data_IF_513150540556
#
_entry.id   IF_513150540556
#
_cell.length_a   1.000
_cell.length_b   1.000
_cell.length_c   1.000
_cell.angle_alpha   90.00
_cell.angle_beta   90.00
_cell.angle_gamma   90.00
#
_symmetry.space_group_name_H-M   'P 1'
#
loop_
_entity.id
_entity.type
_entity.pdbx_description
1 polymer ?
#
# COMPACT_ATOMS: atom_id res chain seq x y z
N UNK A 1 19.99 48.57 9.52
CA UNK A 1 19.70 50.47 10.23
C UNK A 1 20.26 52.23 9.59
N UNK A 2 19.80 53.01 9.54
CA UNK A 2 20.38 53.87 8.49
C UNK A 2 20.55 55.15 10.41
N UNK A 3 21.65 56.06 9.43
CA UNK A 3 22.29 56.47 11.26
C UNK A 3 22.09 57.85 10.53
N UNK A 4 21.12 58.77 10.89
CA UNK A 4 21.28 60.25 11.05
C UNK A 4 21.96 61.10 11.83
N UNK A 5 22.93 61.92 11.50
CA UNK A 5 24.04 62.32 12.83
C UNK A 5 24.02 63.75 12.93
N UNK A 6 23.35 64.15 13.93
CA UNK A 6 23.53 66.30 14.10
C UNK A 6 24.35 66.43 15.18
N UNK A 7 24.79 67.87 14.11
CA UNK A 7 26.18 68.44 15.15
C UNK A 7 25.11 69.56 15.46
N UNK A 8 25.64 69.38 16.92
CA UNK A 8 25.08 70.63 17.69
C UNK A 8 25.80 71.06 18.44
N UNK A 9 25.65 72.57 17.81
CA UNK A 9 26.82 74.00 18.76
C UNK A 9 25.91 74.43 19.99
N UNK A 10 25.99 74.68 21.07
CA UNK A 10 25.15 75.36 21.91
C UNK A 10 26.03 77.07 21.87
N UNK A 11 25.31 77.61 21.80
CA UNK A 11 25.39 79.60 21.75
C UNK A 11 24.57 79.98 22.74
N UNK A 12 25.27 80.99 23.61
CA UNK A 12 24.88 81.53 24.70
C UNK A 12 24.23 82.65 24.22
N UNK A 13 23.16 83.45 24.85
CA UNK A 13 22.24 84.60 24.78
C UNK A 13 23.33 85.15 24.37
N UNK A 14 24.50 86.21 24.48
CA UNK A 14 25.55 86.82 24.01
C UNK A 14 26.56 86.16 22.99
N UNK A 15 25.87 85.63 22.38
CA UNK A 15 26.61 84.76 21.21
C UNK A 15 27.85 84.02 21.53
N UNK A 16 28.23 83.59 22.41
CA UNK A 16 29.44 82.89 22.23
C UNK A 16 29.27 81.29 22.26
N UNK A 17 29.76 80.79 21.46
CA UNK A 17 29.54 79.60 20.87
C UNK A 17 30.47 78.35 21.88
N UNK A 18 29.98 77.04 22.27
CA UNK A 18 30.70 76.10 23.47
C UNK A 18 31.19 75.40 22.46
N UNK A 19 31.30 73.89 23.00
CA UNK A 19 31.58 72.83 21.87
C UNK A 19 30.74 72.15 21.46
N UNK A 20 30.96 71.28 20.23
CA UNK A 20 29.91 71.01 19.37
C UNK A 20 30.02 69.19 20.03
N UNK A 21 28.72 69.09 19.96
CA UNK A 21 28.36 67.20 20.03
C UNK A 21 27.56 66.94 19.25
N UNK A 22 27.06 65.66 19.43
CA UNK A 22 26.86 64.90 18.02
C UNK A 22 25.36 63.74 18.97
N UNK A 23 24.34 63.37 18.23
CA UNK A 23 23.62 63.09 18.68
C UNK A 23 23.11 62.29 17.20
N UNK A 24 23.24 60.55 17.50
CA UNK A 24 22.98 59.75 16.26
C UNK A 24 21.73 59.43 16.44
N UNK A 25 20.64 59.20 15.68
CA UNK A 25 19.49 58.56 15.82
C UNK A 25 19.78 57.83 14.76
N UNK A 26 19.42 56.30 15.37
CA UNK A 26 19.37 54.94 14.01
C UNK A 26 18.03 54.50 13.74
N UNK A 27 17.81 54.37 12.66
CA UNK A 27 16.64 53.48 12.26
C UNK A 27 16.79 52.46 11.75
N UNK A 28 15.90 51.56 12.46
CA UNK A 28 15.68 49.88 12.39
C UNK A 28 14.80 49.72 11.03
N UNK A 29 15.01 48.73 9.94
CA UNK A 29 14.12 48.21 9.07
C UNK A 29 13.02 47.39 9.80
N UNK A 30 11.70 48.27 8.92
CA UNK A 30 11.10 46.38 9.26
C UNK A 30 11.25 45.41 9.27
N UNK A 31 10.61 44.36 9.96
CA UNK A 31 11.55 43.08 9.86
C UNK A 31 10.64 42.23 8.63
N UNK A 32 11.56 41.35 8.13
CA UNK A 32 11.33 40.41 7.04
C UNK A 32 11.40 38.95 7.15
N UNK A 33 10.59 38.18 6.34
CA UNK A 33 10.15 37.19 6.34
C UNK A 33 10.46 36.89 4.56
N UNK A 34 11.38 36.10 3.85
CA UNK A 34 11.17 35.47 2.69
C UNK A 34 9.82 34.87 2.43
N UNK A 35 9.50 35.31 1.65
CA UNK A 35 8.55 34.51 1.34
C UNK A 35 8.06 32.69 1.34
N UNK A 36 7.54 32.57 2.15
CA UNK A 36 7.88 30.77 2.33
C UNK A 36 7.12 30.31 1.18
N UNK A 37 7.37 28.63 0.84
CA UNK A 37 6.61 28.05 0.21
C UNK A 37 5.39 27.02 0.95
N UNK A 38 4.72 26.70 0.24
CA UNK A 38 4.20 25.73 0.82
C UNK A 38 4.41 23.91 0.66
N UNK A 39 4.36 23.88 1.23
CA UNK A 39 5.10 22.32 1.74
C UNK A 39 3.88 21.00 1.72
N UNK A 40 4.48 20.16 1.41
CA UNK A 40 3.23 18.25 1.24
C UNK A 40 4.45 17.53 1.85
N UNK A 41 3.88 16.88 3.06
CA UNK A 41 4.66 15.96 3.50
C UNK A 41 3.88 14.46 3.70
N UNK A 42 4.46 13.23 3.67
CA UNK A 42 3.65 11.98 3.97
C UNK A 42 3.40 12.01 5.68
N UNK A 43 2.37 11.54 6.24
CA UNK A 43 2.14 11.34 7.31
C UNK A 43 3.42 10.37 8.31
N UNK A 44 4.45 10.71 8.75
CA UNK A 44 5.57 10.13 9.80
C UNK A 44 6.94 11.10 9.00
N UNK A 45 6.61 11.69 8.36
CA UNK A 45 7.26 12.68 8.07
C UNK A 45 8.24 14.14 9.13
N UNK A 46 9.43 14.23 8.53
CA UNK A 46 9.71 14.92 9.51
C UNK A 46 10.02 16.54 8.63
N UNK A 47 8.72 17.97 9.10
CA UNK A 47 8.80 19.08 8.30
C UNK A 47 9.66 19.87 9.03
N UNK A 48 10.70 20.20 7.84
CA UNK A 48 11.73 21.11 7.93
C UNK A 48 11.97 22.37 7.59
N UNK A 49 11.67 23.40 8.03
CA UNK A 49 11.45 24.78 7.40
C UNK A 49 12.38 25.51 8.15
N UNK A 50 13.44 26.34 7.33
CA UNK A 50 14.28 27.22 7.50
C UNK A 50 13.63 28.69 7.25
N UNK A 51 13.44 29.81 8.12
CA UNK A 51 12.87 30.93 7.83
C UNK A 51 14.22 31.77 7.28
N UNK A 52 14.35 32.54 6.45
CA UNK A 52 15.17 33.43 5.79
C UNK A 52 15.04 34.76 5.53
N UNK A 53 15.07 36.10 5.85
CA UNK A 53 15.50 37.10 5.89
C UNK A 53 16.39 37.94 4.92
N UNK A 54 16.07 39.12 4.20
CA UNK A 54 16.68 40.02 3.13
C UNK A 54 17.16 40.98 4.07
N UNK A 55 16.67 41.28 5.64
CA UNK A 55 17.05 42.14 6.47
C UNK A 55 18.82 42.05 7.12
N UNK A 56 19.61 43.10 7.07
CA UNK A 56 20.83 42.60 7.40
C UNK A 56 21.24 44.09 8.19
N UNK A 57 22.35 43.81 8.59
CA UNK A 57 23.05 45.16 9.43
C UNK A 57 24.29 43.85 10.44
N UNK A 58 25.11 44.80 10.76
CA UNK A 58 26.02 44.66 12.24
C UNK A 58 25.45 44.21 13.68
N UNK A 59 25.57 43.37 13.79
CA UNK A 59 24.60 43.08 15.47
C UNK A 59 23.58 42.96 15.69
N UNK A 60 22.67 42.81 14.88
CA UNK A 60 21.66 42.74 13.92
C UNK A 60 20.87 40.90 14.02
N UNK A 61 19.67 40.50 14.32
CA UNK A 61 19.38 39.82 14.37
C UNK A 61 18.09 39.42 14.24
N UNK A 62 17.45 39.01 13.05
CA UNK A 62 15.82 38.96 12.61
C UNK A 62 15.48 37.18 13.56
N UNK A 63 14.61 36.74 14.22
CA UNK A 63 13.97 36.72 14.91
C UNK A 63 12.57 35.77 14.60
N UNK A 64 11.75 34.55 14.60
CA UNK A 64 10.63 34.01 13.78
C UNK A 64 10.06 33.75 15.11
N UNK A 65 8.45 34.20 15.05
CA UNK A 65 7.17 33.54 15.62
C UNK A 65 6.57 32.81 14.62
N UNK A 66 6.05 31.69 15.25
CA UNK A 66 4.32 31.18 13.72
C UNK A 66 3.59 30.47 15.04
N UNK A 67 2.34 30.78 14.50
CA UNK A 67 1.43 30.10 14.54
C UNK A 67 0.18 29.05 13.36
N UNK A 68 -0.06 27.97 14.21
CA UNK A 68 -0.63 27.18 13.48
C UNK A 68 -1.78 27.09 13.32
N UNK A 69 -2.80 27.15 12.58
CA UNK A 69 -4.54 26.99 12.43
C UNK A 69 -5.17 25.88 11.33
N UNK A 70 -5.65 25.66 11.15
CA UNK A 70 -6.59 24.68 10.38
C UNK A 70 -6.59 23.02 11.09
N UNK A 71 -6.13 21.96 10.19
CA UNK A 71 -6.21 20.71 11.06
C UNK A 71 -4.81 20.24 11.69
N UNK A 72 -5.10 19.35 12.74
CA UNK A 72 -3.98 19.11 13.75
C UNK A 72 -3.35 18.48 12.72
N UNK A 73 -2.46 18.56 12.08
CA UNK A 73 -1.18 17.76 11.71
C UNK A 73 0.13 17.70 12.49
N UNK A 74 0.18 17.19 14.04
CA UNK A 74 0.96 17.30 14.88
C UNK A 74 2.29 18.40 15.23
N UNK A 75 1.74 19.63 14.53
CA UNK A 75 2.56 20.60 14.74
C UNK A 75 2.33 21.47 16.43
N UNK A 76 2.91 21.86 17.08
CA UNK A 76 2.16 22.54 18.39
C UNK A 76 1.93 24.15 17.25
N UNK A 77 0.86 24.35 18.28
CA UNK A 77 0.03 25.72 17.80
C UNK A 77 0.41 26.67 17.40
N UNK A 78 2.12 26.87 17.94
CA UNK A 78 2.63 28.09 18.33
C UNK A 78 4.11 27.77 18.27
N UNK A 79 5.27 28.49 17.43
CA UNK A 79 6.37 28.32 18.10
C UNK A 79 7.36 29.47 17.67
N UNK A 80 8.64 28.84 18.01
CA UNK A 80 9.66 30.44 17.17
C UNK A 80 11.19 29.66 16.55
N UNK A 81 11.65 30.14 15.62
CA UNK A 81 12.47 30.41 14.66
C UNK A 81 12.05 29.09 13.47
N UNK A 82 12.75 28.70 12.98
CA UNK A 82 12.73 27.24 12.21
C UNK A 82 11.81 26.26 13.36
N UNK A 83 10.92 25.90 11.89
CA UNK A 83 10.61 24.39 12.27
C UNK A 83 11.00 23.35 11.70
N UNK A 84 11.13 21.65 12.91
CA UNK A 84 11.73 20.91 12.41
C UNK A 84 11.37 19.83 13.66
N UNK A 85 9.99 19.22 13.18
CA UNK A 85 8.77 18.63 14.03
C UNK A 85 8.34 17.36 13.21
N UNK A 86 7.92 16.81 13.61
CA UNK A 86 7.26 15.41 13.34
C UNK A 86 5.94 16.21 12.83
N UNK A 87 5.73 15.67 11.92
CA UNK A 87 4.22 15.87 10.85
C UNK A 87 3.12 14.31 10.71
N UNK A 88 1.64 14.51 11.30
CA UNK A 88 1.48 13.17 11.33
C UNK A 88 0.19 13.26 10.62
N UNK A 89 -0.67 12.17 10.43
CA UNK A 89 -1.96 12.63 9.82
C UNK A 89 -2.36 10.58 10.01
N UNK A 90 -3.02 10.60 11.26
CA UNK A 90 -4.10 9.52 11.40
C UNK A 90 -5.24 9.21 10.96
N UNK A 91 -5.66 10.27 9.97
CA UNK A 91 -6.87 10.00 9.52
C UNK A 91 -6.60 9.16 7.63
N UNK A 92 -7.38 9.31 7.13
CA UNK A 92 -7.67 8.44 6.04
C UNK A 92 -7.81 9.51 4.62
N UNK A 93 -7.69 11.20 5.47
CA UNK A 93 -7.83 12.69 4.51
C UNK A 93 -7.01 12.96 4.14
N UNK A 94 -6.25 13.76 3.41
CA UNK A 94 -5.69 14.64 3.30
C UNK A 94 -5.82 16.23 4.65
N UNK A 95 -4.73 16.02 5.29
CA UNK A 95 -4.81 17.12 6.50
C UNK A 95 -3.99 18.39 5.52
N UNK A 96 -4.75 19.77 5.91
CA UNK A 96 -3.83 20.75 5.65
C UNK A 96 -4.30 21.90 6.70
N UNK A 97 -2.47 22.57 7.65
CA UNK A 97 -2.70 23.23 8.23
C UNK A 97 -2.23 24.85 7.69
N UNK A 98 -2.06 25.29 7.98
CA UNK A 98 -2.01 26.95 7.44
C UNK A 98 -1.02 27.90 8.55
N UNK A 99 0.27 28.29 8.21
CA UNK A 99 1.25 28.60 9.34
C UNK A 99 1.69 30.22 9.19
N UNK A 100 1.36 30.76 9.69
CA UNK A 100 1.36 32.49 9.90
C UNK A 100 2.63 32.65 10.58
N UNK A 101 3.35 33.41 10.27
CA UNK A 101 5.13 33.47 10.08
C UNK A 101 5.27 34.91 10.69
N UNK A 102 5.86 35.36 12.00
CA UNK A 102 5.72 37.12 11.96
C UNK A 102 7.63 37.05 12.47
N UNK A 103 8.32 38.23 11.54
CA UNK A 103 9.78 38.18 11.66
C UNK A 103 9.75 39.51 12.63
N UNK A 104 10.89 39.31 13.73
CA UNK A 104 11.28 40.44 14.59
C UNK A 104 13.02 40.77 14.40
N UNK A 105 12.68 42.21 13.82
CA UNK A 105 14.33 42.52 13.50
C UNK A 105 14.35 43.16 14.81
N UNK A 106 15.81 42.75 15.54
CA UNK A 106 16.06 43.60 16.88
C UNK A 106 17.80 43.73 16.42
N UNK A 107 17.80 45.30 16.73
CA UNK A 107 19.11 46.02 16.88
C UNK A 107 19.28 46.61 17.83
N UNK A 108 20.47 46.58 18.78
CA UNK A 108 20.90 47.46 20.12
C UNK A 108 20.11 47.51 21.04
N UNK A 109 19.20 46.25 21.09
CA UNK A 109 18.14 46.17 22.50
C UNK A 109 16.51 46.69 22.13
N UNK A 110 16.82 47.40 20.61
CA UNK A 110 15.14 47.77 19.98
C UNK A 110 15.14 46.58 19.33
N UNK A 111 13.28 46.44 19.38
CA UNK A 111 12.78 45.26 18.59
C UNK A 111 11.53 45.97 17.66
N UNK A 112 11.72 45.68 16.42
CA UNK A 112 10.95 45.58 15.65
C UNK A 112 10.19 44.78 14.69
N UNK A 113 8.88 44.31 14.76
CA UNK A 113 8.58 43.49 14.32
C UNK A 113 7.74 44.06 13.03
N UNK A 114 7.98 43.13 12.30
CA UNK A 114 7.02 43.07 10.45
C UNK A 114 5.76 42.45 10.35
N UNK A 115 5.24 42.66 8.76
CA UNK A 115 3.95 41.99 8.40
C UNK A 115 4.39 40.88 8.45
N UNK A 116 3.38 39.90 8.78
CA UNK A 116 3.22 38.24 8.91
C UNK A 116 3.09 37.12 7.31
N UNK A 117 4.13 36.35 6.64
CA UNK A 117 3.93 35.94 6.16
C UNK A 117 3.04 34.55 6.02
N UNK A 118 1.87 34.05 4.88
CA UNK A 118 1.50 32.84 5.50
C UNK A 118 1.89 31.71 4.36
N UNK A 119 1.96 30.82 5.08
CA UNK A 119 1.81 29.40 3.82
C UNK A 119 0.95 28.07 4.43
N UNK A 120 0.90 27.18 3.67
CA UNK A 120 0.40 25.63 3.74
C UNK A 120 1.35 24.70 4.22
N UNK A 121 1.18 23.56 5.17
CA UNK A 121 1.50 22.50 5.13
C UNK A 121 0.36 21.51 5.00
N UNK A 122 0.50 20.62 4.01
CA UNK A 122 -0.09 19.71 3.73
C UNK A 122 0.35 18.24 3.65
N UNK A 123 -0.48 17.09 4.58
CA UNK A 123 -0.25 16.18 5.28
C UNK A 123 -0.83 14.70 4.46
N UNK A 124 -0.42 13.99 3.60
CA UNK A 124 -1.12 13.04 3.08
C UNK A 124 -1.17 11.91 3.98
N UNK A 125 -2.14 10.58 3.95
CA UNK A 125 -2.64 9.94 5.01
C UNK A 125 -1.40 8.37 4.41
N UNK A 126 -1.24 7.52 5.37
CA UNK A 126 -0.41 6.75 5.10
C UNK A 126 -1.53 5.66 3.68
N UNK A 127 -0.72 5.59 3.18
CA UNK A 127 -1.42 4.36 1.89
C UNK A 127 -2.42 3.24 2.53
N UNK A 128 -3.13 2.62 2.11
CA UNK A 128 -3.44 1.67 2.35
C UNK A 128 -4.51 0.58 1.24
N UNK A 129 -4.36 -0.83 1.91
CA UNK A 129 -5.17 -1.57 0.87
C UNK A 129 -6.15 -2.00 1.62
N UNK A 130 -7.47 -2.86 1.36
CA UNK A 130 -7.85 -3.45 2.26
C UNK A 130 -7.60 -5.13 1.95
N UNK A 131 -7.53 -6.02 2.80
CA UNK A 131 -7.20 -7.24 3.04
C UNK A 131 -7.91 -8.16 1.83
N UNK A 132 -7.55 -9.10 0.99
CA UNK A 132 -7.75 -10.17 0.27
C UNK A 132 -7.91 -11.55 0.89
N UNK A 133 -8.99 -12.33 0.95
CA UNK A 133 -8.67 -13.81 1.03
C UNK A 133 -8.29 -14.67 0.40
N UNK A 134 -7.75 -15.82 0.73
CA UNK A 134 -7.20 -16.52 -0.03
C UNK A 134 -7.99 -17.36 -0.88
N UNK A 135 -7.29 -17.40 -2.31
CA UNK A 135 -7.95 -18.07 -3.58
C UNK A 135 -8.12 -19.10 -3.79
N UNK A 136 -8.69 -20.22 -3.61
CA UNK A 136 -8.36 -21.73 -4.08
C UNK A 136 -9.18 -21.90 -5.10
N UNK A 137 -8.40 -22.55 -6.60
CA UNK A 137 -9.24 -22.77 -7.76
C UNK A 137 -8.84 -24.61 -8.05
N UNK A 138 -9.18 -24.72 -9.50
CA UNK A 138 -8.21 -25.83 -9.92
C UNK A 138 -7.69 -25.33 -10.95
N UNK A 139 -6.93 -26.36 -11.76
CA UNK A 139 -5.57 -26.21 -12.70
C UNK A 139 -7.01 -25.94 -13.91
N UNK A 140 -6.60 -24.78 -14.51
CA UNK A 140 -7.50 -24.64 -15.98
C UNK A 140 -8.98 -23.91 -15.47
N UNK A 141 -8.83 -23.32 -14.45
CA UNK A 141 -9.97 -22.47 -14.01
C UNK A 141 -9.89 -20.92 -14.53
N UNK A 142 -10.77 -20.44 -14.74
CA UNK A 142 -10.21 -18.85 -14.64
C UNK A 142 -10.43 -17.96 -13.33
N UNK A 143 -9.12 -17.19 -13.06
CA UNK A 143 -9.26 -16.37 -11.90
C UNK A 143 -10.15 -14.70 -12.18
N UNK A 144 -11.40 -14.75 -11.89
CA UNK A 144 -11.81 -13.21 -11.74
C UNK A 144 -11.06 -12.00 -11.64
N UNK A 145 -11.10 -11.06 -12.06
CA UNK A 145 -10.51 -10.07 -11.59
C UNK A 145 -10.29 -9.55 -10.54
N UNK A 146 -9.31 -9.23 -9.67
CA UNK A 146 -9.04 -8.81 -8.33
C UNK A 146 -9.23 -7.74 -8.13
N UNK A 147 -9.55 -6.85 -7.72
CA UNK A 147 -9.69 -5.13 -7.54
C UNK A 147 -9.82 -5.19 -6.37
N UNK A 148 -8.54 -4.25 -6.26
CA UNK A 148 -7.72 -3.44 -4.93
C UNK A 148 -8.79 -2.47 -4.64
N UNK A 149 -9.33 -2.42 -3.22
CA UNK A 149 -9.37 -1.50 -2.31
C UNK A 149 -8.97 -0.39 -1.50
N UNK A 150 -9.24 0.67 -1.03
CA UNK A 150 -8.52 1.50 0.23
C UNK A 150 -9.89 2.32 0.72
N UNK A 151 -9.48 2.38 2.28
CA UNK A 151 -10.51 3.59 2.92
C UNK A 151 -9.63 5.14 2.63
N UNK A 152 -8.62 5.25 2.31
CA UNK A 152 -8.31 6.68 1.73
C UNK A 152 -8.95 7.32 0.84
N UNK A 153 -9.30 8.42 1.21
CA UNK A 153 -9.89 9.74 0.76
C UNK A 153 -9.18 10.98 -0.14
N UNK A 154 -10.14 11.58 -1.08
CA UNK A 154 -9.58 12.93 -1.73
C UNK A 154 -8.20 12.77 -2.42
N UNK A 155 -7.61 11.35 -2.83
CA UNK A 155 -6.47 11.23 -3.22
C UNK A 155 -6.45 10.16 -4.62
N UNK A 156 -5.67 9.80 -4.87
CA UNK A 156 -5.65 8.57 -5.44
C UNK A 156 -4.60 7.60 -5.13
N UNK A 157 -4.79 6.67 -4.52
CA UNK A 157 -4.15 5.16 -4.51
C UNK A 157 -3.62 4.27 -5.56
N UNK A 158 -2.64 3.85 -5.52
CA UNK A 158 -2.05 3.11 -6.91
C UNK A 158 -1.69 2.02 -5.82
N UNK A 159 -1.69 0.59 -6.98
CA UNK A 159 -1.20 -0.38 -6.34
C UNK A 159 -0.10 -1.37 -6.84
N UNK A 160 1.24 -1.55 -6.41
CA UNK A 160 1.95 -2.14 -7.01
C UNK A 160 1.91 -3.52 -6.53
N UNK A 161 2.08 -4.95 -7.04
CA UNK A 161 1.92 -6.18 -6.53
C UNK A 161 3.41 -6.98 -6.78
N UNK A 162 3.60 -8.14 -6.47
CA UNK A 162 4.98 -9.13 -6.53
C UNK A 162 4.32 -10.32 -6.52
N UNK A 163 4.23 -11.06 -7.17
CA UNK A 163 3.81 -13.21 -7.31
C UNK A 163 5.33 -13.56 -7.10
N UNK A 164 5.24 -14.37 -6.14
CA UNK A 164 6.94 -15.38 -5.60
C UNK A 164 6.57 -16.79 -6.54
N UNK A 165 5.27 -17.06 -7.57
CA UNK A 165 5.47 -18.08 -8.26
C UNK A 165 4.73 -18.07 -9.41
N UNK A 166 5.18 -17.43 -10.37
CA UNK A 166 4.40 -17.45 -11.69
C UNK A 166 4.46 -18.70 -12.35
N UNK A 167 3.79 -20.13 -11.51
CA UNK A 167 3.86 -21.48 -12.51
C UNK A 167 2.21 -20.73 -12.32
N UNK A 168 1.77 -20.24 -11.60
CA UNK A 168 0.17 -20.79 -11.21
C UNK A 168 -0.17 -19.54 -12.55
N UNK A 169 -0.03 -19.35 -13.80
CA UNK A 169 -0.33 -18.49 -14.98
C UNK A 169 -0.03 -17.04 -14.45
N UNK A 170 -0.03 -16.25 -13.11
CA UNK A 170 0.16 -14.88 -13.42
C UNK A 170 1.31 -14.48 -13.55
N UNK A 171 1.63 -13.50 -14.05
CA UNK A 171 2.90 -12.35 -13.91
C UNK A 171 3.61 -12.57 -12.74
N UNK A 172 4.65 -12.25 -12.69
CA UNK A 172 5.35 -11.69 -11.22
C UNK A 172 5.41 -10.68 -10.68
N UNK A 173 5.11 -9.66 -11.18
CA UNK A 173 4.26 -8.28 -10.80
C UNK A 173 4.01 -7.40 -11.93
N UNK A 174 2.89 -6.34 -11.76
CA UNK A 174 2.24 -5.15 -12.27
C UNK A 174 2.02 -4.34 -11.30
N UNK A 175 1.17 -3.24 -12.13
CA UNK A 175 0.69 -2.34 -11.30
C UNK A 175 -0.86 -2.30 -11.56
N UNK A 176 -1.57 -1.89 -10.46
CA UNK A 176 -3.34 -1.84 -10.76
C UNK A 176 -3.82 -2.98 -10.13
N UNK A 177 -4.86 -3.13 -10.87
CA UNK A 177 -6.19 -4.45 -10.27
C UNK A 177 -4.73 -5.84 -11.06
N UNK A 178 -5.39 -7.07 -10.26
CA UNK A 178 -5.28 -8.03 -11.41
C UNK A 178 -6.33 -8.55 -12.26
N UNK A 179 -5.80 -8.46 -13.28
CA UNK A 179 -6.83 -8.57 -14.51
C UNK A 179 -6.98 -10.61 -14.36
N UNK A 180 -8.24 -10.81 -14.88
CA UNK A 180 -8.91 -12.15 -15.24
C UNK A 180 -7.42 -12.92 -15.77
N UNK A 181 -7.18 -14.29 -15.60
CA UNK A 181 -6.12 -15.11 -15.88
C UNK A 181 -6.31 -16.70 -15.64
N UNK A 182 -5.96 -17.39 -16.42
CA UNK A 182 -6.00 -18.79 -16.36
C UNK A 182 -5.44 -19.30 -15.30
N UNK A 183 -5.63 -19.94 -14.02
CA UNK A 183 -4.78 -20.74 -13.55
C UNK A 183 -3.91 -22.16 -13.90
N UNK A 184 -2.99 -22.26 -13.78
CA UNK A 184 -2.11 -23.26 -14.33
C UNK A 184 -1.67 -23.89 -13.29
N UNK A 185 -1.82 -25.26 -13.33
CA UNK A 185 -0.99 -26.25 -12.03
C UNK A 185 -0.99 -27.66 -13.53
N UNK A 186 0.25 -27.93 -13.65
CA UNK A 186 0.95 -28.97 -14.66
C UNK A 186 0.96 -30.05 -13.83
N UNK A 187 1.34 -29.87 -12.33
CA UNK A 187 2.26 -30.72 -11.41
C UNK A 187 0.86 -31.82 -10.46
N UNK A 188 1.39 -32.62 -9.85
CA UNK A 188 0.03 -33.74 -9.27
C UNK A 188 -0.06 -33.39 -7.97
N UNK A 189 0.51 -32.20 -7.29
CA UNK A 189 0.69 -31.59 -6.19
C UNK A 189 0.31 -29.99 -6.29
N UNK A 190 -1.10 -29.57 -5.35
CA UNK A 190 -1.24 -28.38 -4.66
C UNK A 190 0.02 -27.09 -4.95
N UNK A 191 -0.02 -26.21 -6.09
CA UNK A 191 1.14 -25.17 -6.13
C UNK A 191 0.11 -23.79 -5.49
N UNK A 192 0.78 -22.95 -4.63
CA UNK A 192 0.57 -21.92 -3.94
C UNK A 192 1.95 -21.10 -4.34
N UNK A 193 0.97 -19.64 -4.53
CA UNK A 193 1.72 -18.42 -4.98
C UNK A 193 1.49 -17.78 -3.72
N UNK A 194 2.21 -16.86 -3.32
CA UNK A 194 2.00 -15.46 -2.34
C UNK A 194 1.93 -14.28 -3.32
N UNK A 195 0.96 -13.88 -3.39
CA UNK A 195 0.66 -12.03 -4.20
C UNK A 195 0.91 -11.21 -2.87
N UNK A 196 2.03 -10.52 -2.86
CA UNK A 196 2.29 -9.13 -1.68
C UNK A 196 1.67 -7.67 -2.81
N UNK A 197 1.14 -7.10 -1.74
CA UNK A 197 0.28 -5.85 -2.48
C UNK A 197 0.71 -4.73 -1.38
N UNK A 198 1.55 -4.04 -2.52
CA UNK A 198 2.11 -2.72 -1.46
C UNK A 198 1.37 -1.12 -2.34
N UNK A 199 0.64 -0.32 -1.72
CA UNK A 199 -0.02 0.58 -1.74
C UNK A 199 0.86 1.77 -1.96
N UNK A 200 0.57 2.66 -2.62
CA UNK A 200 1.19 4.37 -2.64
C UNK A 200 -0.11 5.30 -3.16
N UNK A 201 -0.19 6.44 -1.69
CA UNK A 201 -1.10 7.39 -2.05
C UNK A 201 0.16 8.87 -2.64
N UNK A 202 -1.11 9.05 -3.88
CA UNK A 202 -0.34 10.15 -4.59
C UNK A 202 -1.40 11.75 -4.70
N UNK A 203 -1.09 12.61 -4.28
CA UNK A 203 -1.49 13.98 -4.03
C UNK A 203 -0.87 14.71 -5.50
N UNK A 204 0.39 14.66 -5.45
CA UNK A 204 0.91 15.39 -6.15
C UNK A 204 1.98 14.39 -7.47
N UNK A 205 2.40 14.96 -8.72
CA UNK A 205 3.40 14.36 -9.35
C UNK A 205 4.60 14.02 -8.83
N UNK A 206 4.70 14.43 -7.55
CA UNK A 206 5.93 14.53 -7.08
C UNK A 206 6.10 13.97 -5.50
N UNK A 207 5.28 13.47 -4.93
CA UNK A 207 4.88 13.22 -3.49
C UNK A 207 4.70 11.94 -3.58
N UNK A 208 4.67 10.46 -3.53
CA UNK A 208 4.04 9.11 -3.28
C UNK A 208 4.56 8.81 -1.93
N UNK A 209 3.18 8.38 -1.03
CA UNK A 209 3.05 8.54 0.02
C UNK A 209 2.89 6.63 0.76
N UNK A 210 3.85 5.99 0.76
CA UNK A 210 4.08 4.43 0.36
C UNK A 210 3.48 4.02 1.74
N UNK A 211 2.07 2.78 1.59
CA UNK A 211 2.03 2.64 3.08
C UNK A 211 2.57 0.61 3.20
N UNK A 212 2.29 0.11 4.28
CA UNK A 212 2.33 -1.25 4.61
C UNK A 212 1.78 -2.40 3.18
N UNK A 213 2.47 -3.22 3.16
CA UNK A 213 2.20 -4.19 1.66
C UNK A 213 1.31 -5.21 2.83
N UNK A 214 0.45 -5.46 1.83
CA UNK A 214 -0.59 -7.16 2.12
C UNK A 214 -0.13 -8.02 1.92
N UNK A 215 -0.41 -9.62 1.90
CA UNK A 215 -0.15 -10.55 1.58
C UNK A 215 -1.50 -11.22 1.61
N UNK A 216 -1.77 -12.40 0.38
CA UNK A 216 -2.70 -13.04 -0.28
C UNK A 216 -2.01 -14.03 -0.88
N UNK A 217 -2.80 -15.38 -0.98
CA UNK A 217 -2.63 -16.31 -1.51
C UNK A 217 -3.07 -16.79 -2.53
N UNK A 218 -2.91 -16.99 -3.43
CA UNK A 218 -3.50 -18.09 -4.70
C UNK A 218 -2.54 -19.70 -4.83
N UNK A 219 -3.67 -20.80 -4.60
CA UNK A 219 -3.81 -21.86 -4.68
C UNK A 219 -4.57 -22.76 -5.83
N UNK A 220 -3.51 -22.98 -6.67
CA UNK A 220 -4.28 -23.90 -7.60
C UNK A 220 -4.04 -25.21 -7.48
N UNK A 221 -4.67 -25.96 -7.44
CA UNK A 221 -4.52 -27.46 -7.52
C UNK A 221 -5.02 -28.14 -8.47
N UNK A 222 -4.18 -28.95 -8.66
CA UNK A 222 -3.88 -30.02 -9.85
C UNK A 222 -5.48 -30.60 -10.35
N UNK A 223 -4.87 -30.83 -11.56
CA UNK A 223 -6.08 -31.78 -12.20
C UNK A 223 -6.36 -32.95 -12.26
N UNK A 224 -7.59 -33.38 -11.37
CA UNK A 224 -7.66 -34.68 -10.76
C UNK A 224 -7.23 -36.10 -11.61
N UNK A 225 -6.62 -37.09 -11.21
CA UNK A 225 -6.14 -38.01 -11.88
C UNK A 225 -6.57 -39.45 -11.30
N UNK A 226 -7.02 -40.36 -12.18
CA UNK A 226 -6.71 -41.47 -11.71
C UNK A 226 -5.92 -42.23 -12.70
N UNK A 227 -4.83 -43.01 -11.98
CA UNK A 227 -3.73 -44.09 -12.43
C UNK A 227 -4.64 -45.16 -13.36
N UNK A 228 -4.15 -45.61 -14.53
CA UNK A 228 -4.76 -46.37 -15.70
C UNK A 228 -4.97 -47.86 -14.90
N UNK A 229 -6.37 -47.81 -14.78
CA UNK A 229 -6.76 -49.42 -14.38
C UNK A 229 -6.41 -50.23 -15.40
N UNK A 230 -6.17 -51.52 -15.07
CA UNK A 230 -6.35 -52.80 -16.26
C UNK A 230 -6.96 -53.24 -16.25
N UNK A 231 -7.63 -53.81 -17.05
CA UNK A 231 -8.51 -54.55 -17.87
C UNK A 231 -8.29 -56.25 -17.02
N UNK A 232 -9.65 -56.14 -16.38
CA UNK A 232 -9.83 -57.66 -15.37
C UNK A 232 -10.69 -58.39 -16.13
N UNK A 233 -10.49 -59.86 -16.26
CA UNK A 233 -11.13 -61.10 -16.12
C UNK A 233 -11.74 -61.98 -15.08
N UNK A 234 -12.96 -61.99 -15.12
CA UNK A 234 -13.73 -62.91 -13.68
C UNK A 234 -14.16 -64.37 -14.07
N UNK A 235 -14.50 -65.24 -13.46
CA UNK A 235 -15.35 -66.19 -13.72
C UNK A 235 -16.70 -66.07 -12.96
N UNK A 236 -18.06 -66.44 -13.44
CA UNK A 236 -19.19 -66.37 -12.83
C UNK A 236 -19.04 -66.56 -11.53
N UNK A 237 -19.84 -65.58 -10.61
CA UNK A 237 -19.55 -65.69 -8.99
C UNK A 237 -18.46 -65.37 -8.82
N UNK A 238 -17.45 -64.93 -8.86
CA UNK A 238 -16.29 -64.20 -8.66
C UNK A 238 -16.40 -62.63 -7.93
N UNK A 239 -15.87 -62.26 -6.93
CA UNK A 239 -16.08 -61.27 -6.76
C UNK A 239 -15.09 -60.16 -7.13
N UNK A 240 -15.08 -59.39 -8.21
CA UNK A 240 -14.36 -58.40 -9.06
C UNK A 240 -14.19 -57.04 -7.44
N UNK A 241 -12.62 -56.88 -7.33
CA UNK A 241 -11.90 -56.21 -6.47
C UNK A 241 -11.48 -55.46 -7.47
N UNK A 242 -11.93 -54.06 -7.72
CA UNK A 242 -10.81 -53.21 -8.58
C UNK A 242 -10.67 -51.79 -7.25
N UNK A 243 -9.33 -51.57 -7.24
CA UNK A 243 -9.06 -50.38 -6.38
C UNK A 243 -8.34 -49.18 -7.31
N UNK A 244 -9.21 -47.91 -6.93
CA UNK A 244 -8.48 -46.95 -7.71
C UNK A 244 -7.45 -46.12 -7.31
N UNK A 245 -6.62 -46.08 -8.53
CA UNK A 245 -5.54 -44.84 -7.39
C UNK A 245 -5.05 -44.04 -7.86
N UNK A 246 -4.37 -42.67 -7.80
CA UNK A 246 -4.20 -41.35 -7.98
C UNK A 246 -2.47 -41.20 -7.38
N UNK A 247 -1.81 -40.61 -8.34
CA UNK A 247 -0.79 -40.17 -8.30
C UNK A 247 -0.64 -38.03 -7.81
N UNK A 248 -1.93 -37.75 -7.81
CA UNK A 248 -2.14 -36.57 -7.53
C UNK A 248 -2.11 -36.92 -5.71
N UNK A 249 -1.54 -35.29 -5.33
CA UNK A 249 -0.59 -35.51 -4.36
C UNK A 249 -1.00 -34.37 -3.50
N UNK A 250 -0.38 -34.03 -2.00
CA UNK A 250 -0.82 -32.69 -1.35
C UNK A 250 -1.22 -33.15 -0.12
N UNK A 251 -0.94 -31.90 0.78
CA UNK A 251 -1.51 -32.40 2.31
C UNK A 251 -2.92 -32.07 2.47
N UNK A 252 -3.40 -32.87 3.49
CA UNK A 252 -4.80 -32.92 3.21
C UNK A 252 -5.78 -32.89 1.96
N UNK A 253 -4.99 -33.56 0.87
CA UNK A 253 -6.22 -33.65 -0.35
C UNK A 253 -6.54 -35.28 -0.49
N UNK A 254 -8.34 -35.44 -0.81
CA UNK A 254 -8.63 -36.08 -1.16
C UNK A 254 -8.65 -36.45 -2.81
N UNK A 255 -8.69 -37.32 -2.98
CA UNK A 255 -9.34 -37.68 -4.83
C UNK A 255 -10.25 -38.60 -4.63
N UNK A 256 -11.72 -38.65 -4.63
CA UNK A 256 -12.32 -39.44 -4.78
C UNK A 256 -12.87 -40.22 -6.36
N UNK A 257 -13.49 -41.08 -6.39
CA UNK A 257 -14.00 -41.55 -7.85
C UNK A 257 -15.59 -42.10 -7.59
N UNK A 258 -15.37 -41.74 -9.02
CA UNK A 258 -17.45 -41.98 -9.22
C UNK A 258 -17.22 -42.71 -10.66
N UNK A 259 -17.59 -43.80 -10.73
CA UNK A 259 -18.11 -44.63 -11.88
C UNK A 259 -19.40 -45.23 -12.14
N UNK A 260 -19.18 -45.40 -13.66
CA UNK A 260 -20.35 -45.87 -14.74
C UNK A 260 -20.29 -47.01 -15.27
N UNK A 261 -21.10 -47.70 -15.55
CA UNK A 261 -21.04 -49.28 -16.28
C UNK A 261 -21.63 -49.20 -17.46
N UNK A 262 -20.95 -49.50 -18.36
CA UNK A 262 -22.12 -49.89 -19.49
C UNK A 262 -21.44 -50.84 -20.42
N UNK A 263 -22.06 -51.50 -21.21
CA UNK A 263 -22.02 -52.81 -22.18
C UNK A 263 -22.98 -53.88 -22.08
N UNK A 264 -22.14 -54.84 -21.35
CA UNK A 264 -23.17 -56.52 -21.10
C UNK A 264 -23.69 -56.33 -19.44
N UNK A 265 -25.25 -56.71 -19.02
CA UNK A 265 -25.29 -56.72 -17.60
C UNK A 265 -24.28 -57.79 -16.90
N UNK A 266 -23.10 -58.02 -16.50
CA UNK A 266 -22.43 -58.49 -15.23
C UNK A 266 -22.91 -58.60 -13.98
N UNK A 267 -23.66 -58.14 -13.61
CA UNK A 267 -24.22 -58.08 -12.06
C UNK A 267 -23.83 -56.90 -11.63
N UNK A 268 -22.67 -56.14 -12.35
CA UNK A 268 -22.28 -54.63 -11.28
C UNK A 268 -23.51 -53.91 -11.39
N UNK A 269 -24.07 -52.58 -10.01
CA UNK A 269 -24.46 -51.95 -10.18
C UNK A 269 -24.07 -50.78 -11.51
N UNK A 270 -25.28 -49.92 -12.42
CA UNK A 270 -25.17 -49.08 -13.49
C UNK A 270 -24.33 -47.89 -12.99
N UNK A 271 -23.64 -47.89 -12.02
CA UNK A 271 -22.84 -46.54 -11.18
C UNK A 271 -22.54 -46.62 -9.67
N UNK A 272 -21.46 -46.23 -9.14
CA UNK A 272 -21.20 -45.97 -8.17
C UNK A 272 -20.10 -45.68 -7.45
N UNK A 273 -19.64 -45.11 -6.48
CA UNK A 273 -18.29 -44.18 -5.64
C UNK A 273 -17.29 -45.30 -5.41
N UNK A 274 -16.30 -44.84 -5.08
CA UNK A 274 -14.60 -45.47 -4.66
C UNK A 274 -14.49 -46.80 -5.29
N UNK A 275 -13.97 -47.55 -4.33
CA UNK A 275 -13.30 -48.31 -5.27
C UNK A 275 -14.60 -49.72 -5.18
N UNK A 276 -14.56 -50.61 -6.55
CA UNK A 276 -15.57 -51.81 -6.85
C UNK A 276 -15.32 -52.84 -5.60
N UNK A 277 -16.27 -53.73 -5.10
CA UNK A 277 -16.14 -54.69 -4.74
C UNK A 277 -17.14 -55.47 -4.90
N UNK A 278 -17.72 -56.16 -5.99
CA UNK A 278 -19.23 -56.75 -6.08
C UNK A 278 -18.90 -58.00 -6.69
N UNK A 279 -19.68 -58.62 -6.71
CA UNK A 279 -19.90 -60.36 -7.44
C UNK A 279 -20.57 -60.39 -8.74
N UNK A 280 -19.63 -60.62 -9.98
CA UNK A 280 -20.03 -60.55 -10.97
C UNK A 280 -20.83 -61.77 -11.74
N UNK A 281 -21.61 -61.52 -12.28
CA UNK A 281 -22.48 -62.76 -12.79
C UNK A 281 -22.46 -63.24 -14.36
N UNK A 282 -22.62 -64.04 -14.99
CA UNK A 282 -22.95 -64.42 -15.81
C UNK A 282 -23.92 -66.14 -16.47
N UNK A 283 -25.36 -65.60 -16.48
CA UNK A 283 -25.97 -66.60 -16.63
C UNK A 283 -26.47 -66.81 -18.37
N UNK A 284 -25.28 -66.58 -18.74
CA UNK A 284 -25.15 -66.89 -20.16
C UNK A 284 -24.07 -68.23 -20.61
N UNK A 285 -24.15 -68.70 -21.62
CA UNK A 285 -23.25 -69.55 -22.90
C UNK A 285 -22.33 -68.85 -23.45
N UNK A 286 -22.46 -67.27 -23.46
CA UNK A 286 -21.24 -66.45 -24.31
C UNK A 286 -20.05 -65.54 -23.06
N UNK A 287 -18.82 -64.94 -23.87
CA UNK A 287 -18.48 -64.29 -22.88
C UNK A 287 -19.07 -62.55 -22.86
N UNK A 288 -19.33 -61.97 -21.44
CA UNK A 288 -19.95 -61.14 -21.47
C UNK A 288 -18.91 -59.52 -21.55
N UNK A 289 -19.37 -58.54 -21.92
CA UNK A 289 -18.24 -57.57 -21.48
C UNK A 289 -18.62 -56.12 -21.42
N UNK A 290 -18.61 -55.44 -20.17
CA UNK A 290 -18.90 -54.54 -19.80
C UNK A 290 -17.96 -53.50 -19.32
N UNK A 291 -17.63 -52.18 -19.98
CA UNK A 291 -16.94 -51.21 -19.74
C UNK A 291 -17.28 -50.12 -18.69
N UNK A 292 -16.01 -49.61 -17.58
CA UNK A 292 -16.46 -49.03 -16.33
C UNK A 292 -15.90 -47.62 -16.64
N UNK A 293 -16.15 -46.70 -16.51
CA UNK A 293 -15.66 -45.21 -16.88
C UNK A 293 -15.78 -44.83 -15.34
N UNK A 294 -14.16 -44.30 -15.55
CA UNK A 294 -14.22 -43.80 -13.61
C UNK A 294 -13.88 -42.47 -14.31
N UNK A 295 -14.77 -41.57 -12.88
CA UNK A 295 -14.20 -40.07 -13.24
C UNK A 295 -13.77 -39.70 -12.09
N UNK A 296 -12.42 -39.21 -12.09
CA UNK A 296 -11.84 -38.23 -10.25
C UNK A 296 -12.03 -37.30 -9.98
N UNK A 297 -11.80 -36.88 -8.95
CA UNK A 297 -12.62 -35.33 -8.18
C UNK A 297 -11.25 -35.32 -7.39
N UNK A 298 -10.53 -34.02 -7.47
CA UNK A 298 -9.55 -33.53 -6.32
C UNK A 298 -10.34 -32.77 -5.61
N UNK A 299 -10.43 -32.62 -4.10
CA UNK A 299 -11.08 -31.83 -3.38
C UNK A 299 -9.85 -31.49 -1.99
#
# INVERSE_FOLDING_TARGET
PQDLIYIVTPTSSEGCEGDDFTVTITVNPTAQVDEPLDYEYCDGDTAEIDFTTSNGGDDSVTTYSWVVTGDDIGLPSQGNDNISELVTNSTNDILTATIDVTPTYTNAGESCSGPSETFTITVSPTAQVEGIDPIVVCNGDDIADIVFSTANENGTTIYSWTNDNTIIGLAASDTGDIMTFEANNDTNDPITATITVTPSYDTTPLLACTGDPITFTITVNPTAQVDDPLDYEYCDGDTAVIDFTTSNGGDDSVTTYSWAVTGDDIGLPTQGNDNISEVVTNSTNDILTATITVTPTYT
#
